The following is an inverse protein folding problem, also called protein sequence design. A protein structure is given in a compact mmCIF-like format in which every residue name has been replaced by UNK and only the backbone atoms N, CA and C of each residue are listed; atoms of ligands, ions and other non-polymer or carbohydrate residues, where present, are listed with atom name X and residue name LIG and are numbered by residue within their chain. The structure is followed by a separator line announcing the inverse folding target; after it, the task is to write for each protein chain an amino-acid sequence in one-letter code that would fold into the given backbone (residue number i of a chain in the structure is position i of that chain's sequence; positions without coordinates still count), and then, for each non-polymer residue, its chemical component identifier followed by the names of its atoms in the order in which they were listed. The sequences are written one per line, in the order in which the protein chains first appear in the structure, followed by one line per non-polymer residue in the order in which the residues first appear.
data_IF_277777991863
#
_entry.id   IF_277777991863
#
_cell.length_a   1.000
_cell.length_b   1.000
_cell.length_c   1.000
_cell.angle_alpha   90.00
_cell.angle_beta   90.00
_cell.angle_gamma   90.00
#
_symmetry.space_group_name_H-M   'P 1'
#
loop_
_entity.id
_entity.type
_entity.pdbx_description
1 polymer ?
#
# COMPACT_ATOMS: atom_id res chain seq x y z
N UNK A 1 23.61 22.03 -23.23
CA UNK A 1 23.65 20.77 -23.45
C UNK A 1 23.12 20.09 -21.72
N UNK A 2 21.36 20.27 -21.41
CA UNK A 2 21.38 20.47 -19.89
C UNK A 2 21.15 18.98 -19.51
N UNK A 3 21.96 17.64 -19.29
CA UNK A 3 21.68 16.93 -18.60
C UNK A 3 20.75 16.50 -17.85
N UNK A 4 18.91 15.97 -17.88
CA UNK A 4 18.04 16.31 -17.08
C UNK A 4 17.98 14.93 -16.14
N UNK A 5 18.54 14.99 -15.00
CA UNK A 5 19.13 13.95 -14.32
C UNK A 5 18.28 12.96 -13.84
N UNK A 6 16.74 13.38 -14.10
CA UNK A 6 15.47 12.64 -13.94
C UNK A 6 15.73 10.84 -14.85
N UNK A 7 16.52 11.25 -16.25
CA UNK A 7 16.83 10.26 -17.28
C UNK A 7 17.68 9.14 -16.76
N UNK A 8 18.29 9.29 -15.82
CA UNK A 8 19.77 8.01 -15.42
C UNK A 8 19.58 7.56 -13.71
N UNK A 9 18.29 7.77 -13.66
CA UNK A 9 17.77 7.66 -12.08
C UNK A 9 17.58 6.00 -11.47
N UNK A 10 18.59 4.97 -10.85
CA UNK A 10 18.22 4.04 -10.20
C UNK A 10 16.88 3.67 -9.32
N UNK A 11 16.33 2.48 -9.72
CA UNK A 11 15.37 2.00 -8.95
C UNK A 11 15.74 2.62 -7.42
N UNK A 12 16.63 2.33 -6.68
CA UNK A 12 17.04 2.70 -5.51
C UNK A 12 17.32 3.91 -5.44
N UNK A 13 17.79 4.70 -6.02
CA UNK A 13 17.66 6.69 -5.78
C UNK A 13 16.08 6.28 -5.82
N UNK A 14 15.40 6.44 -6.89
CA UNK A 14 13.63 6.74 -6.63
C UNK A 14 12.79 6.55 -5.54
N UNK A 15 13.47 5.28 -4.80
CA UNK A 15 12.80 4.76 -3.71
C UNK A 15 13.09 5.53 -2.45
N UNK A 16 14.80 6.24 -2.39
CA UNK A 16 15.12 7.35 -1.55
C UNK A 16 14.29 8.56 -1.25
N UNK A 17 14.41 8.92 -3.00
CA UNK A 17 13.80 10.28 -3.15
C UNK A 17 11.89 10.32 -2.91
N UNK A 18 11.32 9.31 -3.05
CA UNK A 18 10.39 9.20 -2.74
C UNK A 18 10.00 9.17 -1.02
N UNK A 19 10.96 8.47 -0.63
CA UNK A 19 10.73 8.28 0.90
C UNK A 19 11.47 9.60 1.58
N UNK A 20 12.03 10.68 0.80
CA UNK A 20 12.31 11.47 1.45
C UNK A 20 11.02 12.82 1.51
N UNK A 21 10.94 12.72 0.39
CA UNK A 21 9.36 13.32 -0.26
C UNK A 21 8.09 12.96 1.13
N UNK A 22 8.38 11.55 1.06
CA UNK A 22 6.98 11.15 1.90
C UNK A 22 7.45 11.41 3.10
N UNK A 23 8.52 11.71 4.29
CA UNK A 23 9.11 12.39 4.80
C UNK A 23 8.88 13.82 5.04
N UNK A 24 9.11 14.53 4.26
CA UNK A 24 8.62 16.08 4.35
C UNK A 24 7.28 16.24 4.57
N UNK A 25 6.56 15.50 3.39
CA UNK A 25 5.23 15.81 3.98
C UNK A 25 4.72 15.26 5.25
N UNK A 26 5.51 14.15 6.02
CA UNK A 26 5.03 14.31 7.35
C UNK A 26 5.70 15.16 8.78
N UNK A 27 6.57 15.71 8.17
CA UNK A 27 7.30 17.03 9.06
C UNK A 27 5.94 18.15 9.39
N UNK A 28 5.04 18.16 8.65
CA UNK A 28 4.22 18.75 8.33
C UNK A 28 3.14 18.51 9.28
N UNK A 29 2.60 17.01 9.56
CA UNK A 29 2.45 16.71 10.53
C UNK A 29 2.90 16.53 12.30
N UNK A 30 3.99 16.66 12.19
CA UNK A 30 4.64 16.25 13.31
C UNK A 30 5.13 18.19 13.78
N UNK A 31 5.19 18.99 13.00
CA UNK A 31 4.47 20.31 13.61
C UNK A 31 3.58 20.61 14.13
N UNK A 32 2.21 19.97 13.78
CA UNK A 32 0.88 20.13 14.14
C UNK A 32 0.77 19.14 15.71
N UNK A 33 1.56 18.20 15.69
CA UNK A 33 1.55 17.77 16.71
C UNK A 33 2.27 18.61 18.20
N UNK A 34 3.49 18.92 17.88
CA UNK A 34 4.41 19.26 19.00
C UNK A 34 3.60 21.07 19.38
N UNK A 35 3.29 21.26 18.28
CA UNK A 35 2.15 22.18 18.77
C UNK A 35 1.17 22.52 20.01
N UNK A 36 0.40 21.14 19.13
CA UNK A 36 -0.67 21.04 20.17
C UNK A 36 -0.38 20.19 21.74
N UNK A 37 1.26 19.50 21.85
CA UNK A 37 1.52 19.52 22.93
C UNK A 37 2.16 20.81 23.51
N UNK A 38 2.83 21.19 23.22
CA UNK A 38 3.17 22.59 23.91
C UNK A 38 1.95 23.78 23.96
N UNK A 39 0.81 23.66 23.59
CA UNK A 39 -0.20 24.54 23.95
C UNK A 39 -0.75 23.77 24.90
N UNK A 40 -1.36 22.06 25.49
CA UNK A 40 -1.68 21.68 26.29
C UNK A 40 -0.58 21.78 27.74
N UNK A 41 0.67 21.63 27.46
CA UNK A 41 1.91 21.81 28.62
C UNK A 41 1.35 22.72 28.98
N UNK A 42 1.60 23.95 28.07
CA UNK A 42 1.02 25.38 28.57
C UNK A 42 -0.31 25.74 29.56
N UNK A 43 -1.34 25.20 29.06
CA UNK A 43 -2.85 25.46 29.84
C UNK A 43 -2.15 24.89 30.94
N UNK A 44 -1.50 23.39 31.76
CA UNK A 44 -1.01 22.54 32.41
C UNK A 44 -0.58 24.07 34.06
N UNK A 45 0.02 24.78 33.08
CA UNK A 45 0.64 26.14 34.52
C UNK A 45 -0.10 27.70 34.06
N UNK A 46 -1.31 27.19 33.72
CA UNK A 46 -2.35 28.31 33.62
C UNK A 46 -3.24 28.28 35.05
N UNK A 47 -3.35 29.58 35.93
CA UNK A 47 -4.29 29.75 37.04
C UNK A 47 -5.51 28.80 36.73
N UNK A 48 -6.10 29.05 35.50
CA UNK A 48 -7.74 28.15 35.09
C UNK A 48 -7.13 26.71 35.55
N UNK A 49 -5.91 26.05 35.92
CA UNK A 49 -6.16 24.78 35.37
C UNK A 49 -6.47 24.42 36.17
N UNK A 50 -6.29 24.49 37.52
CA UNK A 50 -7.01 24.29 38.90
C UNK A 50 -8.14 24.22 39.46
N UNK A 51 -8.92 24.98 38.19
CA UNK A 51 -10.27 25.11 38.59
C UNK A 51 -11.12 23.83 37.44
N UNK A 52 -10.53 23.37 36.53
CA UNK A 52 -11.08 22.40 35.68
C UNK A 52 -11.92 21.47 36.41
N UNK A 53 -12.88 21.02 36.36
CA UNK A 53 -13.59 19.87 36.36
C UNK A 53 -13.24 19.07 36.50
N UNK A 54 -13.71 17.62 36.69
CA UNK A 54 -13.37 15.99 36.70
C UNK A 54 -13.25 15.78 35.50
N UNK A 55 -14.56 16.32 34.31
CA UNK A 55 -14.53 15.66 33.04
C UNK A 55 -13.49 16.86 31.72
N UNK A 56 -12.69 17.63 32.41
CA UNK A 56 -12.50 18.47 31.71
C UNK A 56 -11.17 18.28 31.77
N UNK A 57 -10.15 17.68 33.24
CA UNK A 57 -9.30 17.19 33.48
C UNK A 57 -9.03 15.74 32.74
N UNK A 58 -10.05 14.67 32.75
CA UNK A 58 -9.72 13.69 32.05
C UNK A 58 -9.68 13.80 30.55
N UNK A 59 -10.30 14.94 29.71
CA UNK A 59 -10.26 14.73 28.16
C UNK A 59 -8.76 15.60 28.05
N UNK A 60 -8.27 16.61 29.12
CA UNK A 60 -6.69 17.14 28.81
C UNK A 60 -5.71 15.97 29.23
N UNK A 61 -6.15 15.28 30.16
CA UNK A 61 -4.81 13.79 30.11
C UNK A 61 -5.25 13.14 29.07
N UNK A 62 -6.28 12.78 28.33
CA UNK A 62 -6.56 12.15 27.17
C UNK A 62 -5.89 12.44 26.25
N UNK A 63 -6.27 14.06 25.52
CA UNK A 63 -5.12 14.87 24.67
C UNK A 63 -3.99 14.65 24.97
N UNK A 64 -2.94 14.77 25.87
CA UNK A 64 -1.99 14.77 25.88
C UNK A 64 -1.23 13.41 25.95
N UNK A 65 -1.99 12.54 26.24
CA UNK A 65 -1.69 10.95 26.11
C UNK A 65 -1.38 10.53 24.39
N UNK A 66 -2.74 11.02 23.83
CA UNK A 66 -3.11 10.55 22.65
C UNK A 66 -1.73 11.23 21.42
N UNK A 67 -1.28 12.70 22.22
CA UNK A 67 -0.70 13.90 20.62
C UNK A 67 0.84 12.92 21.41
N UNK A 68 1.03 12.49 22.53
CA UNK A 68 2.63 12.18 22.96
C UNK A 68 2.71 10.66 22.12
N UNK A 69 2.08 9.57 22.03
CA UNK A 69 1.70 8.51 21.94
C UNK A 69 1.96 8.69 19.85
N UNK A 70 1.03 9.64 19.40
CA UNK A 70 0.78 10.08 18.14
C UNK A 70 2.38 10.55 17.42
N UNK A 71 3.14 11.57 18.27
CA UNK A 71 4.42 12.06 18.18
C UNK A 71 5.60 10.57 18.31
N UNK A 72 5.39 9.56 19.25
CA UNK A 72 6.09 8.80 19.16
C UNK A 72 6.45 7.40 18.25
N UNK A 73 4.65 7.59 17.44
CA UNK A 73 4.40 6.93 16.20
C UNK A 73 5.25 7.51 14.82
N UNK A 74 4.64 9.03 15.37
CA UNK A 74 5.47 9.93 14.08
C UNK A 74 7.02 9.60 13.82
N UNK A 75 7.92 9.84 14.91
CA UNK A 75 9.44 9.49 15.28
C UNK A 75 9.71 8.00 14.69
N UNK A 76 9.29 7.19 14.97
CA UNK A 76 9.15 5.45 14.81
C UNK A 76 9.94 5.67 13.30
N UNK A 77 9.73 6.14 12.29
CA UNK A 77 10.25 5.80 10.71
C UNK A 77 11.59 5.82 10.40
N UNK A 78 11.62 7.08 11.40
CA UNK A 78 13.00 8.04 10.87
C UNK A 78 14.12 6.71 11.34
N UNK A 79 14.47 6.99 12.78
CA UNK A 79 15.58 5.66 13.04
C UNK A 79 15.56 4.72 12.00
N UNK A 80 14.27 3.88 11.94
CA UNK A 80 14.31 2.33 10.85
C UNK A 80 14.83 2.70 9.76
N UNK A 81 14.51 3.42 9.12
CA UNK A 81 15.95 3.65 7.52
C UNK A 81 17.09 3.53 8.40
N UNK A 82 17.90 3.63 9.67
CA UNK A 82 19.12 3.82 9.57
C UNK A 82 19.54 2.20 10.12
N UNK A 83 18.38 1.52 10.87
CA UNK A 83 19.21 0.87 11.29
C UNK A 83 18.64 -0.96 10.43
N UNK A 84 17.94 -1.12 9.88
CA UNK A 84 17.08 -1.87 8.74
C UNK A 84 18.54 -2.10 7.36
N UNK A 85 18.99 -0.50 7.06
CA UNK A 85 20.02 -0.78 5.84
C UNK A 85 20.98 -1.72 6.18
N UNK A 86 21.19 -2.24 7.59
CA UNK A 86 21.83 -3.48 7.61
C UNK A 86 21.60 -4.98 7.22
N UNK A 87 20.23 -5.05 7.50
CA UNK A 87 19.71 -6.11 7.75
C UNK A 87 18.95 -6.58 6.41
N UNK A 88 18.79 -7.50 5.17
CA UNK A 88 18.24 -7.37 4.05
C UNK A 88 17.14 -7.86 4.08
N UNK A 89 16.08 -7.66 5.27
CA UNK A 89 15.32 -7.71 5.27
C UNK A 89 13.79 -6.56 5.11
N UNK A 90 13.89 -6.13 3.74
CA UNK A 90 13.65 -5.00 3.00
C UNK A 90 12.10 -4.66 2.43
N UNK A 91 11.23 -6.02 2.67
CA UNK A 91 9.85 -6.21 2.26
C UNK A 91 8.84 -5.97 3.56
N UNK A 92 8.79 -6.52 4.65
CA UNK A 92 7.97 -6.38 5.70
C UNK A 92 7.91 -5.15 6.71
N UNK A 93 9.33 -4.90 6.69
CA UNK A 93 9.91 -3.36 6.97
C UNK A 93 8.88 -1.98 6.42
N UNK A 94 8.61 -1.87 5.41
CA UNK A 94 7.84 -1.01 5.26
C UNK A 94 6.19 -1.02 5.33
N UNK A 95 5.88 -1.66 5.36
CA UNK A 95 4.20 -2.58 5.64
C UNK A 95 4.04 -1.37 7.17
N UNK A 96 5.42 -2.19 7.80
CA UNK A 96 5.08 -1.64 9.59
C UNK A 96 5.19 0.05 9.27
N UNK A 97 6.33 0.32 8.74
CA UNK A 97 6.25 1.31 9.19
C UNK A 97 5.53 2.42 8.69
N UNK A 98 4.55 2.21 7.45
CA UNK A 98 2.95 2.96 7.11
C UNK A 98 2.07 2.69 8.20
N UNK A 99 1.94 1.37 8.78
CA UNK A 99 1.11 1.14 9.90
C UNK A 99 1.59 2.44 10.95
N UNK A 100 2.29 2.43 11.31
CA UNK A 100 2.87 3.00 12.07
C UNK A 100 2.75 4.84 12.05
N UNK A 101 3.08 4.87 10.80
CA UNK A 101 2.76 6.26 10.33
C UNK A 101 1.21 7.14 10.29
N UNK A 102 0.40 5.98 9.97
CA UNK A 102 -0.97 5.74 9.92
C UNK A 102 -1.38 5.93 10.89
N UNK A 103 -1.23 4.96 11.72
CA UNK A 103 -1.50 5.21 13.19
C UNK A 103 -1.36 6.36 14.16
N UNK A 104 -0.02 6.95 14.05
CA UNK A 104 -0.05 8.13 14.37
C UNK A 104 -0.50 9.34 14.10
N UNK A 105 -1.17 9.42 12.69
CA UNK A 105 -2.16 10.05 12.07
C UNK A 105 -3.42 10.07 12.86
N UNK A 106 -3.75 9.01 13.13
CA UNK A 106 -5.12 8.29 13.75
C UNK A 106 -5.00 9.27 15.34
N UNK A 107 -4.10 9.45 15.90
CA UNK A 107 -3.73 9.46 17.54
C UNK A 107 -3.84 11.17 17.34
N UNK A 108 -3.07 11.62 16.53
CA UNK A 108 -3.10 12.91 16.54
C UNK A 108 -4.18 13.83 16.08
N UNK A 109 -5.14 13.06 15.01
CA UNK A 109 -7.16 13.52 15.28
C UNK A 109 -7.54 13.51 16.51
N UNK A 110 -7.78 12.53 17.21
CA UNK A 110 -8.25 12.29 18.16
C UNK A 110 -7.82 13.23 19.23
N UNK A 111 -6.15 13.55 19.67
CA UNK A 111 -5.81 14.57 20.19
C UNK A 111 -6.46 15.73 19.60
N UNK A 112 -6.40 15.97 18.35
CA UNK A 112 -6.91 17.67 18.32
C UNK A 112 -8.36 17.56 18.69
N UNK A 113 -9.43 16.69 18.11
CA UNK A 113 -10.20 16.54 18.76
C UNK A 113 -10.75 16.51 20.17
N UNK A 114 -9.82 16.09 20.86
CA UNK A 114 -9.74 16.21 22.55
C UNK A 114 -9.46 17.11 23.16
N UNK A 115 -8.46 17.80 22.32
CA UNK A 115 -8.41 19.61 22.96
C UNK A 115 -9.27 20.61 22.60
N UNK A 116 -9.70 20.68 21.14
CA UNK A 116 -11.01 21.26 20.81
C UNK A 116 -12.05 21.09 21.50
N UNK A 117 -12.63 20.02 22.34
CA UNK A 117 -13.60 19.59 23.37
C UNK A 117 -12.92 20.74 24.31
N UNK A 118 -12.06 20.37 24.90
CA UNK A 118 -11.75 20.92 26.06
C UNK A 118 -11.64 22.33 26.13
N UNK A 119 -11.06 22.76 25.12
CA UNK A 119 -11.18 24.31 25.25
C UNK A 119 -12.71 25.04 25.11
N UNK A 120 -13.41 24.07 23.84
CA UNK A 120 -14.71 24.49 24.05
C UNK A 120 -15.85 24.45 25.04
N UNK A 121 -15.36 23.43 25.60
CA UNK A 121 -16.45 23.26 26.84
C UNK A 121 -15.86 24.30 27.98
N UNK A 122 -13.99 24.62 28.26
CA UNK A 122 -13.85 25.94 29.28
C UNK A 122 -14.80 27.01 28.29
N UNK A 123 -15.01 27.41 27.68
CA UNK A 123 -15.09 28.92 26.88
C UNK A 123 -16.68 28.57 26.75
N UNK A 124 -17.48 27.74 26.44
CA UNK A 124 -18.73 27.82 26.17
C UNK A 124 -19.69 26.89 26.82
N UNK A 125 -19.27 25.92 27.62
CA UNK A 125 -19.62 24.51 28.04
C UNK A 125 -20.05 23.29 27.07
N UNK A 126 -20.74 22.38 27.94
CA UNK A 126 -20.54 20.91 26.97
C UNK A 126 -21.52 21.27 26.60
N UNK A 127 -22.39 21.23 26.27
CA UNK A 127 -23.23 21.15 25.21
C UNK A 127 -23.06 22.05 23.84
N UNK A 128 -22.58 22.89 23.71
CA UNK A 128 -22.10 23.41 22.46
C UNK A 128 -21.00 23.31 22.34
N UNK A 129 -19.91 22.70 23.10
CA UNK A 129 -18.60 21.68 22.91
C UNK A 129 -18.58 20.75 22.02
N UNK A 130 -19.88 20.20 22.58
CA UNK A 130 -20.46 18.68 22.09
C UNK A 130 -20.42 18.78 20.24
N UNK A 131 -21.62 19.80 20.25
CA UNK A 131 -21.75 20.07 18.33
C UNK A 131 -20.81 20.29 18.00
N UNK A 132 -20.05 21.59 18.08
CA UNK A 132 -19.13 21.84 17.40
C UNK A 132 -17.92 20.89 17.48
N UNK A 133 -17.70 20.73 17.84
CA UNK A 133 -16.90 19.14 17.83
C UNK A 133 -17.12 18.30 17.17
N UNK A 134 -18.16 17.62 17.41
CA UNK A 134 -18.65 16.70 16.61
C UNK A 134 -19.06 17.42 15.44
N UNK A 135 -19.43 18.44 15.21
CA UNK A 135 -19.71 18.48 13.40
C UNK A 135 -18.31 18.95 12.64
N UNK A 136 -17.14 19.37 13.30
CA UNK A 136 -16.02 19.31 12.74
C UNK A 136 -14.89 18.32 12.46
N UNK A 137 -15.16 17.42 13.63
CA UNK A 137 -14.70 15.93 13.77
C UNK A 137 -15.42 15.05 12.12
N UNK A 138 -16.67 15.09 12.04
CA UNK A 138 -17.28 14.61 11.21
C UNK A 138 -16.94 15.38 9.60
N UNK A 139 -16.97 16.33 9.42
CA UNK A 139 -16.77 17.39 8.66
C UNK A 139 -15.11 16.69 8.01
N UNK A 140 -14.23 16.81 8.97
CA UNK A 140 -12.92 16.56 8.39
C UNK A 140 -12.34 15.11 8.51
N UNK A 141 -13.59 14.35 9.10
CA UNK A 141 -14.02 12.60 8.91
C UNK A 141 -14.28 12.23 7.99
N UNK A 142 -15.09 13.24 7.29
CA UNK A 142 -16.06 12.87 5.76
C UNK A 142 -14.58 12.93 4.40
N UNK A 143 -13.90 14.28 4.87
CA UNK A 143 -12.99 14.22 3.68
C UNK A 143 -12.23 13.71 4.06
N UNK A 144 -11.45 13.59 4.86
CA UNK A 144 -10.74 12.30 5.52
C UNK A 144 -10.70 10.89 5.34
N UNK A 145 -11.84 10.53 5.53
CA UNK A 145 -12.19 9.04 5.26
C UNK A 145 -13.09 8.60 3.29
N UNK A 146 -13.16 9.45 2.90
CA UNK A 146 -13.31 9.52 1.53
C UNK A 146 -12.52 9.70 0.64
N UNK A 147 -10.88 9.88 1.24
CA UNK A 147 -9.47 9.47 0.51
C UNK A 147 -9.33 8.31 0.75
N UNK A 148 -9.16 7.67 1.87
CA UNK A 148 -8.50 6.16 2.32
C UNK A 148 -9.65 5.38 1.35
N UNK A 149 -11.06 5.60 1.48
CA UNK A 149 -12.24 4.91 1.03
C UNK A 149 -12.02 4.64 -0.62
N UNK A 150 -11.48 5.87 -1.33
CA UNK A 150 -11.51 5.76 -3.00
C UNK A 150 -9.68 5.06 -3.01
N UNK A 151 -9.21 5.16 -1.96
CA UNK A 151 -7.40 4.60 -2.46
C UNK A 151 -7.77 3.02 -2.20
N UNK A 152 -8.37 2.78 -0.94
CA UNK A 152 -8.43 1.19 -0.85
C UNK A 152 -9.63 0.80 -2.56
N UNK A 153 -11.02 1.48 -3.16
CA UNK A 153 -12.17 1.07 -3.71
C UNK A 153 -10.77 0.92 -5.01
N UNK A 154 -9.67 1.97 -5.33
CA UNK A 154 -8.85 2.03 -6.79
C UNK A 154 -8.36 0.54 -6.25
N UNK A 155 -6.81 0.31 -5.41
CA UNK A 155 -6.16 -1.01 -5.19
C UNK A 155 -6.82 -2.05 -5.48
N UNK A 156 -8.06 -1.98 -4.34
CA UNK A 156 -9.18 -3.35 -4.96
C UNK A 156 -9.57 -3.73 -6.35
N UNK A 157 -10.18 -2.43 -7.21
CA UNK A 157 -9.97 -2.81 -8.84
C UNK A 157 -8.81 -3.22 -9.27
N UNK A 158 -7.50 -2.50 -8.77
CA UNK A 158 -6.28 -2.76 -9.66
C UNK A 158 -5.98 -4.31 -9.32
N UNK A 159 -6.60 -4.96 -8.23
CA UNK A 159 -6.01 -6.29 -8.21
C UNK A 159 -6.57 -7.03 -8.56
N UNK A 160 -8.17 -6.62 -8.47
CA UNK A 160 -9.21 -7.42 -10.01
C UNK A 160 -8.97 -7.12 -11.11
N UNK A 161 -8.51 -6.17 -11.83
CA UNK A 161 -7.69 -6.10 -12.96
C UNK A 161 -6.17 -6.82 -13.02
N UNK A 162 -5.32 -6.57 -12.10
CA UNK A 162 -4.31 -7.60 -12.48
C UNK A 162 -4.33 -9.09 -12.51
N UNK A 163 -5.16 -9.44 -11.59
CA UNK A 163 -5.96 -10.91 -11.94
C UNK A 163 -6.78 -11.00 -12.98
N UNK A 164 -7.18 -10.24 -13.51
CA UNK A 164 -8.25 -10.39 -14.80
C UNK A 164 -7.14 -10.26 -16.21
N UNK A 165 -6.29 -9.69 -15.90
CA UNK A 165 -5.12 -9.78 -17.20
C UNK A 165 -4.25 -10.61 -17.02
N UNK A 166 -3.53 -11.58 -15.72
CA UNK A 166 -3.20 -12.64 -15.33
C UNK A 166 -4.32 -14.01 -16.03
N UNK A 167 -5.42 -13.83 -15.85
CA UNK A 167 -5.61 -15.15 -16.03
C UNK A 167 -6.34 -15.15 -17.50
N UNK A 168 -6.55 -14.03 -18.02
CA UNK A 168 -6.58 -13.55 -19.93
C UNK A 168 -5.31 -13.79 -20.28
N UNK A 169 -3.97 -14.14 -19.88
CA UNK A 169 -2.43 -14.01 -20.07
C UNK A 169 -2.41 -15.69 -19.87
N UNK A 170 -2.89 -16.55 -18.97
CA UNK A 170 -2.59 -18.02 -19.03
C UNK A 170 -3.72 -18.27 -19.87
N UNK A 171 -4.74 -17.81 -20.14
CA UNK A 171 -5.86 -18.53 -20.70
C UNK A 171 -5.12 -18.61 -22.31
N UNK A 172 -4.46 -17.62 -22.58
CA UNK A 172 -3.75 -17.21 -24.24
C UNK A 172 -2.59 -17.90 -24.01
N UNK A 173 -1.90 -18.21 -23.62
CA UNK A 173 -0.37 -19.50 -23.34
C UNK A 173 -1.52 -20.94 -23.46
N UNK A 174 -2.16 -21.36 -22.76
CA UNK A 174 -2.84 -22.26 -22.75
C UNK A 174 -3.90 -22.89 -23.98
N UNK A 175 -4.41 -21.73 -24.85
CA UNK A 175 -4.84 -22.02 -25.68
C UNK A 175 -3.58 -22.03 -26.94
N UNK A 176 -2.41 -21.38 -26.86
CA UNK A 176 -1.48 -21.11 -27.75
C UNK A 176 -0.77 -22.76 -27.66
N UNK A 177 -0.82 -23.29 -26.89
CA UNK A 177 0.03 -24.68 -26.55
C UNK A 177 -0.99 -26.06 -26.69
N UNK A 178 -2.33 -25.54 -27.05
CA UNK A 178 -2.80 -26.52 -27.13
C UNK A 178 -3.06 -26.65 -28.83
N UNK A 179 -3.81 -25.29 -29.33
CA UNK A 179 -2.78 -24.94 -30.93
C UNK A 179 -1.47 -25.52 -31.31
N UNK A 180 -0.40 -25.49 -31.02
CA UNK A 180 1.16 -25.92 -30.85
C UNK A 180 0.87 -27.43 -31.14
N UNK A 181 0.47 -27.95 -29.97
CA UNK A 181 0.34 -29.90 -30.09
C UNK A 181 -0.61 -30.80 -30.67
N UNK A 182 -1.80 -29.48 -31.30
CA UNK A 182 -2.91 -30.27 -32.38
C UNK A 182 -2.03 -30.22 -33.78
N UNK A 183 -1.21 -28.92 -34.14
CA UNK A 183 -0.74 -28.95 -35.43
C UNK A 183 0.66 -29.91 -35.42
N UNK A 184 1.23 -30.16 -34.27
CA UNK A 184 2.27 -31.00 -34.19
C UNK A 184 2.03 -32.42 -34.06
N UNK A 185 0.54 -32.95 -33.29
CA UNK A 185 -0.04 -34.28 -33.52
C UNK A 185 -0.31 -34.49 -35.12
N UNK A 186 -1.07 -33.43 -35.88
CA UNK A 186 -1.38 -33.57 -37.06
C UNK A 186 -0.03 -33.63 -38.27
N UNK A 187 1.38 -33.42 -37.92
CA UNK A 187 2.27 -33.68 -38.63
C UNK A 187 2.82 -34.65 -38.49
N UNK A 188 3.16 -35.12 -37.36
CA UNK A 188 3.46 -36.47 -37.29
C UNK A 188 2.85 -37.58 -37.35
N UNK A 189 0.92 -37.21 -37.58
CA UNK A 189 0.11 -38.17 -37.76
C UNK A 189 0.12 -38.44 -39.03
N UNK A 190 0.51 -37.25 -40.11
CA UNK A 190 1.07 -37.19 -41.52
C UNK A 190 1.70 -37.84 -41.84
N UNK A 191 3.36 -37.88 -41.22
CA UNK A 191 4.83 -38.46 -41.63
C UNK A 191 4.67 -39.78 -41.32
N UNK A 192 3.96 -40.46 -40.13
CA UNK A 192 3.41 -41.98 -40.01
C UNK A 192 2.86 -42.62 -41.25
N UNK A 193 1.74 -41.62 -41.76
CA UNK A 193 1.15 -42.35 -43.01
C UNK A 193 2.08 -42.44 -44.02
N UNK A 194 2.87 -41.08 -44.44
CA UNK A 194 3.93 -41.26 -45.77
C UNK A 194 4.43 -42.54 -45.31
N UNK A 195 5.01 -43.16 -43.93
CA UNK A 195 6.28 -43.64 -44.04
C UNK A 195 5.60 -45.19 -44.03
N UNK A 196 4.40 -45.39 -43.30
CA UNK A 196 3.50 -46.48 -44.00
C UNK A 196 3.43 -47.07 -45.57
N UNK A 197 3.04 -46.04 -46.07
CA UNK A 197 3.21 -45.64 -47.61
C UNK A 197 4.45 -46.43 -48.18
N UNK A 198 5.58 -45.36 -47.47
CA UNK A 198 6.96 -45.71 -48.48
C UNK A 198 7.12 -47.63 -47.78
N UNK A 199 6.71 -47.71 -46.56
CA UNK A 199 6.70 -48.89 -46.44
C UNK A 199 6.83 -50.65 -47.21
N UNK A 200 5.24 -50.09 -47.54
CA UNK A 200 4.19 -51.17 -48.31
C UNK A 200 5.07 -50.73 -50.44
N UNK A 201 5.74 -49.94 -50.62
CA UNK A 201 5.88 -50.28 -51.73
C UNK A 201 7.53 -50.47 -51.91
N UNK A 202 8.36 -50.92 -50.90
CA UNK A 202 9.72 -51.40 -50.42
C UNK A 202 9.70 -53.03 -50.50
N UNK A 203 8.41 -53.41 -50.59
CA UNK A 203 8.34 -55.13 -50.60
C UNK A 203 8.30 -55.54 -51.85
N UNK A 204 9.74 -55.43 -52.52
CA UNK A 204 9.96 -56.25 -53.93
C UNK A 204 9.55 -57.68 -53.43
N UNK A 205 9.09 -58.75 -54.74
CA UNK A 205 9.17 -59.75 -54.50
C UNK A 205 10.31 -60.81 -55.48
N UNK A 206 10.48 -61.63 -54.85
CA UNK A 206 11.94 -62.52 -54.88
C UNK A 206 12.00 -63.16 -56.38
N UNK A 207 13.25 -63.15 -56.53
CA UNK A 207 13.33 -63.50 -58.18
C UNK A 207 13.52 -64.94 -58.36
N UNK A 208 12.58 -65.70 -57.96
CA UNK A 208 12.25 -66.85 -58.09
C UNK A 208 11.41 -67.02 -59.28
N UNK A 209 11.86 -67.19 -60.73
CA UNK A 209 11.31 -68.11 -61.36
C UNK A 209 12.53 -68.17 -62.48
N UNK A 210 13.74 -69.14 -62.48
CA UNK A 210 14.15 -69.63 -63.18
C UNK A 210 13.55 -70.98 -64.25
N UNK A 211 13.72 -71.11 -65.33
CA UNK A 211 14.02 -72.43 -65.96
C UNK A 211 12.27 -72.78 -66.85
N UNK A 212 12.54 -73.35 -68.05
CA UNK A 212 11.49 -73.75 -69.25
C UNK A 212 11.05 -72.70 -70.55
N UNK A 213 12.03 -72.49 -71.35
CA UNK A 213 12.56 -73.55 -72.41
C UNK A 213 13.46 -73.28 -73.51
#
# INVERSE_FOLDING_TARGET
MTTDPVRDETPAQRMDRNYAEILQEMRVAQTGVQLLLAFLLTLAFTPRFGTLDLFQLRVYVLSLVLGATATALLIAPAPFHRLVFRRRLKLELVRTSSKLLLAGLVLLKLALAAALLLILDVVLGLWPAVWITAGLVLWFGFWWFVLPLRYRARSARQAARAVAAQAVSVQAVSVQETAVETVAGDAVSADAVLDRLAGDVGARPDPQFRQHV
#
